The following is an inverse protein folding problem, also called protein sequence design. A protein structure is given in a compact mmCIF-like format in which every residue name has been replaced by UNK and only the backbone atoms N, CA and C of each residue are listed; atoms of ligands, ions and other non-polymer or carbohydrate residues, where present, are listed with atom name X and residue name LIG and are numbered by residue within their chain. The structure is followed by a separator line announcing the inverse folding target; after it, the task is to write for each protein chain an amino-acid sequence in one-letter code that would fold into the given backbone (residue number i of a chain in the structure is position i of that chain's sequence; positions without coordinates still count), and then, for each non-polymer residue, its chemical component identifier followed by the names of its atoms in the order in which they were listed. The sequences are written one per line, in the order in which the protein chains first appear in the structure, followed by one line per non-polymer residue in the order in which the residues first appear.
data_IF_703031993448
#
_entry.id   IF_703031993448
#
_cell.length_a   1.000
_cell.length_b   1.000
_cell.length_c   1.000
_cell.angle_alpha   90.00
_cell.angle_beta   90.00
_cell.angle_gamma   90.00
#
_symmetry.space_group_name_H-M   'P 1'
#
loop_
_entity.id
_entity.type
_entity.pdbx_description
1 polymer ?
#
# COMPACT_ATOMS: atom_id res chain seq x y z
N UNK A 1 -12.81 47.46 6.09
CA UNK A 1 -12.66 46.19 6.54
C UNK A 1 -12.82 46.20 7.91
N UNK A 2 -13.76 46.04 8.55
CA UNK A 2 -14.45 46.05 10.19
C UNK A 2 -14.49 44.85 10.55
N UNK A 3 -13.51 44.05 11.76
CA UNK A 3 -13.95 42.64 12.29
C UNK A 3 -15.14 43.06 13.16
N UNK A 4 -16.38 42.65 12.99
CA UNK A 4 -17.35 43.01 14.12
C UNK A 4 -16.55 41.35 15.18
N UNK A 5 -16.12 41.76 16.48
CA UNK A 5 -16.21 40.72 17.17
C UNK A 5 -17.48 40.73 18.04
N UNK A 6 -17.95 39.27 17.70
CA UNK A 6 -19.10 39.14 18.62
C UNK A 6 -18.81 38.78 19.89
N UNK A 7 -19.51 39.14 20.90
CA UNK A 7 -19.03 39.04 22.18
C UNK A 7 -20.85 38.43 22.74
N UNK A 8 -20.21 36.76 23.35
CA UNK A 8 -21.44 36.41 23.67
C UNK A 8 -21.37 36.70 24.77
N UNK A 9 -22.65 36.77 25.48
CA UNK A 9 -23.29 37.21 26.57
C UNK A 9 -24.49 36.08 27.10
N UNK A 10 -23.99 35.22 27.86
CA UNK A 10 -24.94 34.18 28.28
C UNK A 10 -26.29 34.61 28.50
N UNK A 11 -27.05 35.89 28.38
CA UNK A 11 -27.90 36.50 29.09
C UNK A 11 -29.21 36.84 27.94
N UNK A 12 -28.63 36.89 26.51
CA UNK A 12 -29.09 36.92 25.13
C UNK A 12 -28.69 35.90 23.86
N UNK A 13 -29.48 34.53 24.42
CA UNK A 13 -29.37 33.55 23.03
C UNK A 13 -29.17 34.10 21.52
N UNK A 14 -28.64 34.93 20.85
CA UNK A 14 -28.74 35.42 18.82
C UNK A 14 -29.42 34.17 18.67
N UNK A 15 -30.55 34.49 18.10
CA UNK A 15 -31.27 33.39 17.19
C UNK A 15 -30.63 33.09 16.06
N UNK A 16 -29.73 32.03 15.64
CA UNK A 16 -28.79 31.92 14.68
C UNK A 16 -29.73 30.98 13.28
N UNK A 17 -30.00 31.35 12.46
CA UNK A 17 -30.91 30.64 11.90
C UNK A 17 -30.75 29.39 11.75
N UNK A 18 -31.09 28.21 11.81
CA UNK A 18 -30.85 26.99 11.33
C UNK A 18 -30.25 26.79 9.94
N UNK A 19 -29.00 26.05 9.62
CA UNK A 19 -28.61 25.72 9.07
C UNK A 19 -29.38 25.11 7.70
N UNK A 20 -29.93 25.20 6.43
CA UNK A 20 -30.51 24.62 5.17
C UNK A 20 -29.98 23.13 5.81
N UNK A 21 -30.52 22.33 5.79
CA UNK A 21 -30.27 20.60 5.53
C UNK A 21 -29.92 20.36 3.86
N UNK A 22 -28.93 19.49 3.93
CA UNK A 22 -27.81 19.78 2.58
C UNK A 22 -29.30 18.30 1.98
N UNK A 23 -29.84 18.48 0.62
CA UNK A 23 -30.55 17.37 0.09
C UNK A 23 -29.45 16.28 -0.11
N UNK A 24 -29.93 15.63 0.04
CA UNK A 24 -29.05 14.03 0.10
C UNK A 24 -29.89 13.62 -0.95
N UNK A 25 -30.56 13.99 -1.98
CA UNK A 25 -31.00 13.02 -2.65
C UNK A 25 -30.37 13.19 -3.95
N UNK A 26 -29.79 11.89 -4.70
CA UNK A 26 -28.88 11.81 -5.55
C UNK A 26 -29.87 11.49 -6.80
N UNK A 27 -29.36 12.44 -7.55
CA UNK A 27 -30.67 11.93 -9.30
C UNK A 27 -29.89 10.40 -9.72
N UNK A 28 -30.55 9.85 -10.31
CA UNK A 28 -29.81 8.36 -11.32
C UNK A 28 -28.75 8.59 -11.52
N UNK A 29 -28.54 9.80 -12.88
CA UNK A 29 -27.44 10.12 -13.22
C UNK A 29 -26.01 10.55 -12.33
N UNK A 30 -26.38 10.97 -11.06
CA UNK A 30 -25.52 11.19 -10.27
C UNK A 30 -24.97 9.70 -9.24
N UNK A 31 -26.03 9.13 -9.42
CA UNK A 31 -25.82 8.22 -8.55
C UNK A 31 -24.48 7.01 -9.22
N UNK A 32 -25.07 7.17 -10.53
CA UNK A 32 -23.96 6.06 -12.02
C UNK A 32 -22.95 7.05 -11.37
N UNK A 33 -22.76 8.20 -11.58
CA UNK A 33 -21.15 9.05 -11.72
C UNK A 33 -20.46 8.59 -10.60
N UNK A 34 -21.33 8.85 -9.20
CA UNK A 34 -20.55 8.66 -7.89
C UNK A 34 -20.29 7.04 -7.79
N UNK A 35 -20.72 5.72 -8.13
CA UNK A 35 -20.32 4.94 -8.36
C UNK A 35 -19.44 4.68 -9.04
N UNK A 36 -19.17 5.28 -10.46
CA UNK A 36 -18.08 5.46 -11.31
C UNK A 36 -16.52 5.83 -10.59
N UNK A 37 -17.00 6.83 -10.03
CA UNK A 37 -15.68 7.57 -9.66
C UNK A 37 -15.31 6.58 -8.19
N UNK A 38 -16.10 6.17 -7.27
CA UNK A 38 -15.77 4.95 -6.56
C UNK A 38 -14.80 3.54 -6.90
N UNK A 39 -15.99 3.22 -8.23
CA UNK A 39 -14.42 2.65 -8.53
C UNK A 39 -13.03 2.41 -9.51
N UNK A 40 -12.91 4.23 -9.85
CA UNK A 40 -11.72 4.52 -10.33
C UNK A 40 -11.21 4.74 -9.39
N UNK A 41 -11.35 5.42 -7.85
CA UNK A 41 -10.63 5.55 -6.88
C UNK A 41 -10.01 3.81 -6.13
N UNK A 42 -10.94 3.33 -6.31
CA UNK A 42 -10.73 1.64 -5.61
C UNK A 42 -9.74 1.37 -6.33
N UNK A 43 -9.78 1.19 -7.83
CA UNK A 43 -8.76 0.55 -8.91
C UNK A 43 -7.48 1.34 -8.52
N UNK A 44 -7.21 2.75 -8.43
CA UNK A 44 -6.00 3.33 -7.84
C UNK A 44 -5.42 2.73 -6.84
N UNK A 45 -6.32 3.07 -5.72
CA UNK A 45 -5.76 2.72 -4.15
C UNK A 45 -5.21 0.78 -3.88
N UNK A 46 -5.89 -0.23 -5.15
CA UNK A 46 -5.37 -1.38 -5.56
C UNK A 46 -4.22 -1.21 -5.87
N UNK A 47 -4.10 -0.86 -7.05
CA UNK A 47 -2.84 -0.78 -8.22
C UNK A 47 -1.58 -0.20 -7.34
N UNK A 48 -1.92 1.46 -6.13
CA UNK A 48 -0.66 1.17 -5.22
C UNK A 48 -0.55 0.14 -4.61
N UNK A 49 -1.37 -0.12 -4.04
CA UNK A 49 -0.97 -1.73 -2.82
C UNK A 49 -0.20 -2.60 -3.52
N UNK A 50 -0.71 -3.20 -4.61
CA UNK A 50 0.29 -4.12 -5.60
C UNK A 50 1.70 -3.35 -5.92
N UNK A 51 1.55 -2.01 -6.43
CA UNK A 51 3.19 -1.74 -6.39
C UNK A 51 4.08 -1.89 -5.77
N UNK A 52 3.36 -1.26 -4.08
CA UNK A 52 3.82 -1.17 -3.22
C UNK A 52 4.56 -2.90 -2.75
N UNK A 53 3.79 -3.80 -2.84
CA UNK A 53 3.99 -4.79 -2.33
C UNK A 53 5.17 -5.74 -3.60
N UNK A 54 5.21 -5.23 -4.80
CA UNK A 54 5.67 -5.57 -5.82
C UNK A 54 7.24 -4.83 -4.73
N UNK A 55 7.29 -3.82 -5.10
CA UNK A 55 8.19 -2.81 -4.19
C UNK A 55 9.32 -4.06 -3.46
N UNK A 56 8.51 -3.82 -2.79
CA UNK A 56 8.98 -4.56 -0.57
C UNK A 56 9.34 -5.37 -1.40
N UNK A 57 8.68 -6.97 -2.05
CA UNK A 57 9.33 -7.96 -1.98
C UNK A 57 10.69 -8.15 -2.86
N UNK A 58 10.63 -7.18 -3.97
CA UNK A 58 11.70 -7.02 -4.70
C UNK A 58 13.11 -6.44 -3.77
N UNK A 59 12.71 -5.36 -2.79
CA UNK A 59 14.21 -5.21 -1.72
C UNK A 59 14.46 -5.96 -1.04
N UNK A 60 12.85 -6.88 -0.31
CA UNK A 60 13.31 -8.27 0.87
C UNK A 60 14.31 -9.64 -0.11
N UNK A 61 13.94 -9.42 -1.62
CA UNK A 61 14.93 -10.50 -2.25
C UNK A 61 16.38 -10.30 -2.57
N UNK A 62 16.55 -8.89 -3.09
CA UNK A 62 18.11 -8.32 -3.32
C UNK A 62 18.59 -8.70 -1.65
N UNK A 63 17.81 -7.84 -0.50
CA UNK A 63 18.79 -8.00 0.75
C UNK A 63 19.22 -9.37 0.91
N UNK A 64 18.37 -10.47 0.77
CA UNK A 64 18.50 -11.90 1.21
C UNK A 64 20.12 -12.26 0.07
N UNK A 65 19.66 -12.10 -1.08
CA UNK A 65 20.52 -12.27 -1.98
C UNK A 65 22.19 -11.75 -1.83
N UNK A 66 22.13 -10.35 -1.74
CA UNK A 66 23.27 -9.68 -1.31
C UNK A 66 24.11 -9.95 -0.05
N UNK A 67 23.48 -10.11 1.07
CA UNK A 67 23.44 -10.52 2.27
C UNK A 67 23.61 -11.76 2.62
N UNK A 68 23.36 -12.79 2.05
CA UNK A 68 23.98 -14.38 1.05
C UNK A 68 25.24 -14.50 0.99
N UNK A 69 25.30 -13.62 -0.07
CA UNK A 69 26.81 -13.14 -0.67
C UNK A 69 27.74 -12.47 0.51
N UNK A 70 27.31 -11.51 1.09
CA UNK A 70 28.34 -11.05 1.97
C UNK A 70 28.55 -12.14 3.21
N UNK A 71 27.57 -12.68 3.84
CA UNK A 71 28.07 -14.15 4.63
C UNK A 71 28.71 -14.99 4.05
N UNK A 72 28.53 -15.53 3.13
CA UNK A 72 29.43 -16.45 2.23
C UNK A 72 30.91 -15.94 2.02
N UNK A 73 31.23 -14.89 1.85
CA UNK A 73 32.43 -14.04 1.59
C UNK A 73 33.16 -13.96 3.10
N UNK A 74 32.78 -13.58 4.03
CA UNK A 74 32.88 -13.62 5.25
C UNK A 74 33.47 -14.67 5.52
N UNK A 75 32.25 -15.86 5.45
CA UNK A 75 32.84 -17.17 6.33
C UNK A 75 33.68 -18.08 5.75
N UNK A 76 33.81 -17.79 3.98
CA UNK A 76 35.02 -18.08 3.48
C UNK A 76 36.38 -17.59 3.92
N UNK A 77 36.52 -16.62 3.91
CA UNK A 77 37.68 -15.45 4.25
C UNK A 77 37.71 -16.17 5.97
N UNK A 78 36.90 -15.91 6.90
CA UNK A 78 37.14 -16.30 7.83
C UNK A 78 37.26 -17.77 8.46
N UNK A 79 36.81 -19.01 7.88
CA UNK A 79 37.02 -20.04 7.97
C UNK A 79 35.60 -20.35 8.89
N UNK A 80 34.66 -19.42 8.84
CA UNK A 80 33.41 -20.02 9.72
C UNK A 80 32.40 -20.63 9.43
N UNK A 81 32.49 -21.65 9.62
CA UNK A 81 31.20 -22.55 9.31
C UNK A 81 29.58 -22.21 10.03
N UNK A 82 29.78 -21.34 10.67
CA UNK A 82 28.35 -20.99 11.06
C UNK A 82 28.06 -19.50 10.31
N UNK A 83 28.89 -18.58 9.64
CA UNK A 83 28.57 -17.78 8.56
C UNK A 83 28.04 -17.90 7.66
N UNK A 84 29.06 -19.94 6.83
CA UNK A 84 28.84 -20.26 5.30
C UNK A 84 27.28 -20.44 5.61
N UNK A 85 26.96 -21.36 6.68
CA UNK A 85 25.70 -22.16 7.22
C UNK A 85 24.89 -21.07 6.52
N UNK A 86 24.73 -19.90 7.57
CA UNK A 86 24.33 -18.80 7.44
C UNK A 86 23.84 -18.28 6.06
N UNK A 87 24.67 -18.16 5.37
CA UNK A 87 24.63 -17.81 3.64
C UNK A 87 23.70 -18.42 2.83
N UNK A 88 23.89 -20.03 3.06
CA UNK A 88 23.29 -21.19 2.47
C UNK A 88 21.70 -20.80 2.98
N UNK A 89 21.17 -20.91 4.50
CA UNK A 89 19.81 -20.76 4.50
C UNK A 89 19.37 -18.99 4.05
N UNK A 90 19.93 -18.15 3.99
CA UNK A 90 19.54 -16.72 3.52
C UNK A 90 19.49 -17.20 2.00
N UNK A 91 19.90 -17.68 1.41
CA UNK A 91 19.65 -18.43 -0.01
C UNK A 91 18.74 -18.62 -0.25
N UNK A 92 18.15 -20.11 0.34
CA UNK A 92 17.33 -21.02 0.43
C UNK A 92 15.92 -19.98 1.16
N UNK A 93 15.84 -19.00 1.79
CA UNK A 93 15.17 -18.30 2.23
C UNK A 93 14.45 -17.38 1.04
N UNK A 94 15.42 -16.60 0.07
CA UNK A 94 15.58 -15.78 -0.81
C UNK A 94 14.86 -16.63 -1.91
N UNK A 95 15.24 -17.87 -2.30
CA UNK A 95 14.50 -18.01 -3.68
C UNK A 95 13.42 -19.22 -2.77
N UNK A 96 12.84 -19.11 -1.85
CA UNK A 96 11.33 -19.84 -1.30
C UNK A 96 10.84 -18.90 -1.09
N UNK A 97 10.77 -17.43 -0.43
CA UNK A 97 10.16 -16.10 -0.68
C UNK A 97 10.18 -15.69 -2.53
N UNK A 98 10.96 -15.86 -3.23
CA UNK A 98 10.99 -15.36 -4.79
C UNK A 98 9.82 -16.66 -5.21
N UNK A 99 9.54 -17.72 -4.84
CA UNK A 99 8.48 -18.60 -5.19
C UNK A 99 6.81 -18.14 -4.27
N UNK A 100 6.68 -18.43 -3.72
CA UNK A 100 5.66 -17.92 -2.64
C UNK A 100 5.37 -16.04 -3.57
N UNK A 101 6.20 -15.09 -3.58
CA UNK A 101 5.56 -14.12 -4.38
C UNK A 101 5.52 -13.97 -5.68
N UNK A 102 6.51 -15.31 -6.95
CA UNK A 102 6.40 -14.59 -8.02
C UNK A 102 5.26 -16.26 -8.54
N UNK A 103 4.99 -17.31 -7.49
CA UNK A 103 3.97 -18.29 -8.25
C UNK A 103 2.66 -17.85 -8.86
N UNK A 104 2.21 -16.42 -8.73
CA UNK A 104 1.32 -16.43 -9.43
C UNK A 104 1.71 -16.08 -10.77
N UNK A 105 3.15 -15.57 -10.44
CA UNK A 105 3.21 -15.40 -12.43
C UNK A 105 3.68 -16.14 -13.25
N UNK A 106 4.14 -17.43 -12.42
CA UNK A 106 4.65 -18.56 -13.37
C UNK A 106 3.22 -19.25 -13.76
N UNK A 107 2.54 -19.42 -12.83
CA UNK A 107 1.23 -20.46 -13.00
C UNK A 107 0.21 -20.15 -13.62
N UNK A 108 -0.05 -18.54 -13.50
CA UNK A 108 -1.38 -18.06 -13.65
C UNK A 108 -0.96 -17.42 -15.64
N UNK A 109 -2.12 -18.56 -16.46
CA UNK A 109 -2.41 -18.34 -17.85
C UNK A 109 -2.37 -16.54 -18.25
N UNK A 110 -1.25 -16.46 -19.02
CA UNK A 110 -1.55 -14.98 -20.04
C UNK A 110 -2.73 -14.15 -19.61
N UNK A 111 -3.75 -14.91 -19.93
CA UNK A 111 -5.26 -14.73 -20.77
C UNK A 111 -5.86 -14.01 -19.25
N UNK A 112 -5.68 -14.15 -18.03
CA UNK A 112 -5.95 -13.60 -16.99
C UNK A 112 -6.10 -12.11 -16.77
N UNK A 113 -4.72 -12.04 -17.54
CA UNK A 113 -3.84 -10.71 -16.91
C UNK A 113 -4.52 -9.14 -18.11
N UNK A 114 -5.56 -10.32 -19.32
CA UNK A 114 -5.74 -9.19 -20.74
C UNK A 114 -7.43 -8.16 -20.37
N UNK A 115 -8.31 -9.03 -19.00
CA UNK A 115 -9.66 -9.04 -19.12
C UNK A 115 -9.48 -8.07 -17.93
#
# INVERSE_FOLDING_TARGET
MSEKKYKYSASNPVNVPEKPLPDTSLNLFETVQAKLYHLKVKGITIMWKTIKDFVVAKLIQWILKVGAGVLATQGISNNSVEEIIGAIVALILGIIYSLVTHKKLALTDPKVFLK
#
